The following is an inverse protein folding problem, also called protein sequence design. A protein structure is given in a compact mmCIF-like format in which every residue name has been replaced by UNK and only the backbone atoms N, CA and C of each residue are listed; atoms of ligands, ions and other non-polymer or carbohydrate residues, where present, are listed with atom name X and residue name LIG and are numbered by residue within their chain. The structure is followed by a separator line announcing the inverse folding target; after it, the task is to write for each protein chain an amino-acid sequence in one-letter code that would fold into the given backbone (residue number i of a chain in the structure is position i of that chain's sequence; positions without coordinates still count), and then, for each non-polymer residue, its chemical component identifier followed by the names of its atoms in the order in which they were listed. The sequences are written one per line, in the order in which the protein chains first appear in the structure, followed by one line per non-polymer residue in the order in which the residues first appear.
data_IF_340982133916
#
_entry.id   IF_340982133916
#
_cell.length_a   1.000
_cell.length_b   1.000
_cell.length_c   1.000
_cell.angle_alpha   90.00
_cell.angle_beta   90.00
_cell.angle_gamma   90.00
#
_symmetry.space_group_name_H-M   'P 1'
#
loop_
_entity.id
_entity.type
_entity.pdbx_description
1 polymer ?
#
# COMPACT_ATOMS: atom_id res chain seq x y z
N UNK A 1 -17.08 21.05 -27.82
CA UNK A 1 -15.33 21.29 -27.33
C UNK A 1 -15.37 19.75 -26.13
N UNK A 2 -14.36 18.88 -26.87
CA UNK A 2 -13.66 17.63 -26.29
C UNK A 2 -11.75 17.74 -26.17
N UNK A 3 -11.65 18.39 -27.40
CA UNK A 3 -10.46 18.83 -27.19
C UNK A 3 -9.22 19.54 -26.15
N UNK A 4 -9.77 20.28 -24.91
CA UNK A 4 -9.71 20.76 -23.65
C UNK A 4 -9.19 19.85 -23.37
N UNK A 5 -10.13 18.81 -22.95
CA UNK A 5 -10.40 17.48 -21.29
C UNK A 5 -9.49 16.64 -21.92
N UNK A 6 -8.74 16.60 -23.29
CA UNK A 6 -8.19 15.40 -23.92
C UNK A 6 -6.47 15.74 -23.40
N UNK A 7 -5.83 17.07 -23.35
CA UNK A 7 -5.09 17.40 -23.36
C UNK A 7 -4.75 17.52 -21.82
N UNK A 8 -5.59 18.37 -21.11
CA UNK A 8 -5.51 18.09 -19.41
C UNK A 8 -4.97 17.22 -18.90
N UNK A 9 -6.03 16.01 -19.44
CA UNK A 9 -5.58 14.34 -19.19
C UNK A 9 -4.14 13.98 -19.47
N UNK A 10 -3.51 13.97 -20.48
CA UNK A 10 -2.39 13.34 -20.47
C UNK A 10 -1.31 14.47 -19.85
N UNK A 11 -1.12 15.84 -20.07
CA UNK A 11 -0.24 16.72 -18.62
C UNK A 11 -0.44 15.93 -17.79
N UNK A 12 -1.70 15.67 -16.86
CA UNK A 12 -1.78 15.24 -15.56
C UNK A 12 -1.05 13.54 -15.27
N UNK A 13 -1.04 12.79 -16.06
CA UNK A 13 -0.26 11.70 -16.30
C UNK A 13 1.20 11.82 -16.87
N UNK A 14 1.56 12.67 -17.32
CA UNK A 14 3.16 13.05 -17.38
C UNK A 14 3.51 13.68 -16.20
N UNK A 15 2.86 14.56 -15.73
CA UNK A 15 3.38 15.04 -14.31
C UNK A 15 3.50 13.92 -13.40
N UNK A 16 2.26 13.00 -13.11
CA UNK A 16 2.22 11.95 -12.26
C UNK A 16 3.31 10.78 -12.47
N UNK A 17 3.72 10.65 -13.67
CA UNK A 17 5.08 9.94 -13.70
C UNK A 17 6.28 10.48 -13.44
N UNK A 18 6.24 11.39 -13.46
CA UNK A 18 7.70 12.79 -12.97
C UNK A 18 7.58 12.93 -11.60
N UNK A 19 5.82 12.81 -10.79
CA UNK A 19 6.52 12.44 -9.37
C UNK A 19 7.24 11.87 -8.11
N UNK A 20 7.68 12.18 -7.54
CA UNK A 20 8.29 11.50 -6.58
C UNK A 20 7.54 10.36 -5.58
N UNK A 21 7.90 8.97 -5.34
CA UNK A 21 6.96 8.41 -4.60
C UNK A 21 6.79 8.30 -3.39
N UNK A 22 7.58 9.49 -2.98
CA UNK A 22 7.11 10.41 -1.13
C UNK A 22 6.07 11.27 -1.92
N UNK A 23 5.59 11.86 -2.82
CA UNK A 23 4.68 12.74 -3.29
C UNK A 23 3.51 12.85 -2.64
N UNK A 24 2.66 13.24 -1.48
CA UNK A 24 1.67 13.34 -1.19
C UNK A 24 0.17 13.33 -1.80
N UNK A 25 0.40 13.69 -2.80
CA UNK A 25 -0.59 14.05 -3.87
C UNK A 25 -0.22 12.79 -5.26
N UNK A 26 0.37 11.99 -4.93
CA UNK A 26 0.85 10.84 -5.80
C UNK A 26 0.02 9.69 -5.41
N UNK A 27 -0.47 9.71 -4.24
CA UNK A 27 -1.57 8.66 -3.75
C UNK A 27 -2.90 9.14 -4.25
N UNK A 28 -3.05 10.28 -4.06
CA UNK A 28 -4.39 10.54 -4.58
C UNK A 28 -4.40 10.72 -5.71
N UNK A 29 -3.56 11.34 -7.20
CA UNK A 29 -3.60 11.30 -8.58
C UNK A 29 -3.74 9.72 -8.92
N UNK A 30 -3.17 8.27 -8.16
CA UNK A 30 -3.51 7.19 -8.78
C UNK A 30 -4.28 6.36 -7.82
N UNK A 31 -5.31 7.00 -6.88
CA UNK A 31 -6.87 6.71 -6.89
C UNK A 31 -7.55 7.38 -7.78
N UNK A 32 -7.36 8.62 -7.97
CA UNK A 32 -8.49 9.25 -9.28
C UNK A 32 -8.40 8.13 -10.39
N UNK A 33 -6.84 8.44 -10.96
CA UNK A 33 -6.79 7.55 -12.34
C UNK A 33 -7.25 5.64 -12.23
N UNK A 34 -7.05 5.37 -10.87
CA UNK A 34 -7.66 3.93 -11.08
C UNK A 34 -9.19 3.85 -11.52
N UNK A 35 -10.05 4.82 -10.22
CA UNK A 35 -11.73 5.35 -10.81
C UNK A 35 -11.62 5.87 -12.16
N UNK A 36 -10.54 6.58 -12.91
CA UNK A 36 -10.87 6.24 -14.23
C UNK A 36 -11.25 5.34 -14.97
N UNK A 37 -9.84 4.15 -14.93
CA UNK A 37 -9.59 3.12 -15.27
C UNK A 37 -11.08 2.46 -15.49
N UNK A 38 -11.66 1.65 -14.41
CA UNK A 38 -12.71 1.15 -14.20
C UNK A 38 -13.92 1.57 -14.26
N UNK A 39 -13.80 3.35 -14.84
CA UNK A 39 -15.00 3.68 -15.20
C UNK A 39 -14.67 3.73 -17.37
N UNK A 40 -13.54 3.64 -17.56
CA UNK A 40 -13.11 3.01 -18.51
C UNK A 40 -13.33 1.71 -19.03
N UNK A 41 -12.85 0.79 -18.21
CA UNK A 41 -13.11 -0.68 -18.50
C UNK A 41 -14.45 -1.24 -18.80
N UNK A 42 -15.03 -0.38 -17.98
CA UNK A 42 -16.89 -0.82 -18.30
C UNK A 42 -17.64 -0.34 -19.76
N UNK A 43 -16.53 0.92 -20.31
CA UNK A 43 -17.42 1.12 -21.87
C UNK A 43 -16.95 -0.01 -22.91
N UNK A 44 -18.19 -0.61 -23.40
CA UNK A 44 -18.35 -1.11 -24.75
C UNK A 44 -17.17 -0.97 -25.41
N UNK A 45 -16.66 0.27 -25.89
CA UNK A 45 -16.10 1.23 -27.15
C UNK A 45 -15.79 2.22 -26.71
N UNK A 46 -13.75 1.32 -26.49
CA UNK A 46 -13.11 2.53 -26.06
C UNK A 46 -12.24 2.98 -26.92
N UNK A 47 -11.92 4.81 -26.92
CA UNK A 47 -11.47 6.05 -28.56
C UNK A 47 -9.89 5.05 -28.03
N UNK A 48 -9.11 5.31 -29.28
CA UNK A 48 -7.44 4.78 -29.22
C UNK A 48 -7.07 5.69 -28.14
N UNK A 49 -7.38 6.86 -27.87
CA UNK A 49 -6.79 7.79 -26.69
C UNK A 49 -7.20 7.06 -25.15
N UNK A 50 -8.31 6.57 -24.98
CA UNK A 50 -8.64 6.22 -23.83
C UNK A 50 -7.54 4.95 -23.15
N UNK A 51 -7.37 4.37 -25.06
CA UNK A 51 -6.98 2.73 -24.12
C UNK A 51 -5.09 3.33 -24.26
N UNK A 52 -4.87 4.07 -24.43
CA UNK A 52 -3.57 4.65 -24.47
C UNK A 52 -3.52 5.08 -22.92
N UNK A 53 -4.48 5.94 -22.15
CA UNK A 53 -4.57 6.11 -21.30
C UNK A 53 -4.39 4.87 -20.08
N UNK A 54 -5.04 3.89 -20.67
CA UNK A 54 -5.49 2.67 -19.95
C UNK A 54 -3.79 2.15 -19.38
N UNK A 55 -3.10 2.05 -21.08
CA UNK A 55 -1.65 1.21 -20.59
C UNK A 55 -1.04 2.02 -20.11
N UNK A 56 -0.84 3.44 -19.75
CA UNK A 56 -0.06 3.81 -18.92
C UNK A 56 0.24 4.16 -17.50
N UNK A 57 -1.24 4.09 -17.39
CA UNK A 57 -1.40 3.88 -15.98
C UNK A 57 -1.78 2.60 -15.62
N UNK A 58 -1.86 1.22 -16.31
CA UNK A 58 -1.75 0.06 -15.08
C UNK A 58 -0.51 -0.47 -14.78
N UNK A 59 0.72 -0.04 -15.11
CA UNK A 59 1.87 -0.07 -14.28
C UNK A 59 2.20 0.49 -13.30
N UNK A 60 2.04 1.59 -13.22
CA UNK A 60 1.81 2.70 -12.09
C UNK A 60 1.00 2.21 -11.23
N UNK A 61 -0.41 1.31 -11.51
CA UNK A 61 -0.96 1.15 -10.19
C UNK A 61 -0.23 -0.22 -9.91
N UNK A 62 -0.10 -1.14 -10.44
CA UNK A 62 0.12 -2.67 -10.23
C UNK A 62 1.63 -2.40 -9.52
N UNK A 63 2.60 -1.60 -9.57
CA UNK A 63 3.42 -0.96 -8.58
C UNK A 63 3.16 -1.01 -7.76
N UNK A 64 2.14 -0.13 -7.16
CA UNK A 64 1.79 0.30 -5.92
C UNK A 64 0.84 -0.34 -5.49
N UNK A 65 0.33 -1.15 -6.32
CA UNK A 65 -0.23 -2.79 -5.60
C UNK A 65 0.24 -3.82 -4.90
N UNK A 66 1.64 -3.50 -5.34
CA UNK A 66 2.96 -4.70 -4.86
C UNK A 66 3.61 -4.16 -3.93
N UNK A 67 3.44 -2.93 -3.91
CA UNK A 67 4.49 -1.94 -2.51
C UNK A 67 3.78 -2.45 -1.58
N UNK A 68 1.94 -2.11 -1.71
CA UNK A 68 1.04 -1.99 -0.71
C UNK A 68 0.91 -3.61 0.23
N UNK A 69 1.08 -4.57 -0.83
CA UNK A 69 1.48 -6.00 -1.24
C UNK A 69 2.15 -6.54 0.26
N UNK A 70 3.29 -5.79 -0.36
CA UNK A 70 4.91 -6.10 0.53
C UNK A 70 4.31 -5.48 1.92
N UNK A 71 4.43 -4.38 1.98
CA UNK A 71 4.12 -3.74 3.63
C UNK A 71 2.84 -4.56 3.91
N UNK A 72 1.77 -4.77 3.26
CA UNK A 72 0.68 -5.20 4.69
C UNK A 72 0.81 -6.96 5.11
N UNK A 73 2.12 -7.14 4.13
CA UNK A 73 2.56 -8.79 4.49
C UNK A 73 3.54 -8.62 5.58
N UNK A 74 4.86 -7.73 6.09
CA UNK A 74 5.54 -7.45 6.79
C UNK A 74 4.59 -6.72 7.90
N UNK A 75 3.83 -6.61 7.51
CA UNK A 75 2.91 -5.42 9.09
C UNK A 75 2.20 -7.04 9.38
N UNK A 76 1.82 -7.68 8.93
CA UNK A 76 0.96 -8.79 9.23
C UNK A 76 1.56 -9.94 10.46
N UNK A 77 3.29 -9.72 9.37
CA UNK A 77 4.35 -10.94 10.40
C UNK A 77 4.42 -10.16 11.06
N UNK A 78 4.58 -8.73 11.74
CA UNK A 78 4.90 -8.11 12.99
C UNK A 78 4.07 -8.22 13.87
N UNK A 79 2.40 -8.19 13.64
CA UNK A 79 1.77 -8.08 14.28
C UNK A 79 1.17 -9.88 15.25
N UNK A 80 1.48 -10.77 14.20
CA UNK A 80 1.47 -12.41 14.38
C UNK A 80 2.58 -12.22 15.65
N UNK A 81 3.53 -12.27 15.34
CA UNK A 81 5.07 -11.55 16.19
C UNK A 81 4.37 -11.41 17.07
N UNK A 82 4.04 -10.34 17.42
CA UNK A 82 3.61 -9.89 19.14
C UNK A 82 2.39 -10.37 19.43
N UNK A 83 1.54 -10.76 18.46
CA UNK A 83 0.67 -11.48 19.12
C UNK A 83 0.86 -13.12 20.05
N UNK A 84 1.62 -13.57 19.14
CA UNK A 84 2.72 -14.91 19.92
C UNK A 84 3.30 -14.34 20.77
N UNK A 85 4.36 -13.27 20.65
CA UNK A 85 4.83 -13.11 22.28
C UNK A 85 4.00 -13.13 23.32
N UNK A 86 2.96 -12.31 23.25
CA UNK A 86 1.72 -11.96 24.24
C UNK A 86 1.49 -13.36 24.64
N UNK A 87 1.08 -14.17 24.08
CA UNK A 87 0.42 -15.14 23.99
C UNK A 87 1.47 -16.26 25.31
N UNK A 88 2.63 -16.24 24.84
CA UNK A 88 3.92 -17.04 25.28
C UNK A 88 4.48 -16.29 26.79
N UNK A 89 4.21 -14.98 26.71
CA UNK A 89 4.26 -14.50 28.21
C UNK A 89 3.57 -15.09 29.00
N UNK A 90 2.17 -15.01 28.59
CA UNK A 90 0.88 -15.11 29.59
C UNK A 90 0.83 -16.84 30.18
N UNK A 91 1.87 -17.57 29.16
CA UNK A 91 2.27 -19.12 29.09
C UNK A 91 3.50 -19.13 30.73
N UNK A 92 3.53 -17.95 30.67
CA UNK A 92 5.17 -17.26 32.11
C UNK A 92 6.69 -17.85 31.54
N UNK A 93 6.73 -17.80 29.89
CA UNK A 93 7.88 -17.82 29.31
C UNK A 93 8.75 -16.78 29.66
N UNK A 94 9.82 -16.74 29.56
CA UNK A 94 10.91 -16.15 29.55
C UNK A 94 11.03 -15.00 28.56
N UNK A 95 11.44 -13.42 28.69
CA UNK A 95 11.23 -12.58 27.41
C UNK A 95 12.64 -12.61 26.59
N UNK A 96 13.81 -13.39 26.95
CA UNK A 96 14.58 -13.76 26.20
C UNK A 96 14.50 -14.76 25.25
N UNK A 97 13.86 -16.03 25.84
CA UNK A 97 13.09 -17.00 25.10
C UNK A 97 12.12 -16.69 23.87
N UNK A 98 11.01 -15.50 24.32
CA UNK A 98 10.31 -15.30 23.37
C UNK A 98 10.97 -14.15 22.15
N UNK A 99 11.68 -13.56 22.62
CA UNK A 99 12.89 -12.60 22.01
C UNK A 99 13.33 -13.63 20.92
N UNK A 100 13.78 -14.47 21.21
CA UNK A 100 14.82 -15.72 20.15
C UNK A 100 13.47 -16.39 19.32
N UNK A 101 12.45 -17.02 20.35
CA UNK A 101 11.36 -17.52 19.11
C UNK A 101 10.34 -16.34 18.19
N UNK A 102 10.19 -15.58 18.55
CA UNK A 102 9.36 -14.27 17.73
C UNK A 102 9.89 -13.60 17.05
N UNK A 103 11.22 -13.40 17.12
CA UNK A 103 12.49 -12.78 16.34
C UNK A 103 12.13 -11.33 16.83
N UNK A 104 12.11 -10.74 17.91
CA UNK A 104 11.14 -9.58 18.31
C UNK A 104 12.50 -9.45 19.19
N UNK A 105 12.75 -7.55 19.32
CA UNK A 105 13.61 -7.52 20.77
C UNK A 105 12.92 -7.59 21.74
N UNK A 106 14.16 -7.64 22.80
CA UNK A 106 13.48 -7.60 24.35
C UNK A 106 12.65 -6.48 24.74
N UNK A 107 12.74 -5.58 24.24
CA UNK A 107 12.59 -4.06 24.50
C UNK A 107 11.10 -3.88 23.74
N UNK A 108 10.53 -4.60 22.47
CA UNK A 108 9.35 -4.43 22.16
C UNK A 108 8.62 -5.40 23.39
N UNK A 109 8.98 -6.55 23.57
CA UNK A 109 7.94 -7.34 24.51
C UNK A 109 7.63 -6.96 25.42
N UNK A 110 9.00 -6.25 26.52
CA UNK A 110 9.06 -5.37 27.36
C UNK A 110 7.74 -4.13 27.42
N UNK A 111 7.68 -3.73 26.14
CA UNK A 111 6.45 -3.07 26.02
C UNK A 111 4.87 -3.25 25.75
N UNK A 112 4.90 -4.22 25.17
CA UNK A 112 3.70 -5.36 24.60
C UNK A 112 3.06 -5.73 25.33
N UNK A 113 3.73 -6.04 27.25
CA UNK A 113 3.49 -5.79 28.52
C UNK A 113 3.02 -5.34 29.16
N UNK A 114 3.37 -3.66 28.88
CA UNK A 114 3.25 -2.57 30.03
C UNK A 114 1.17 -2.28 29.56
N UNK A 115 1.77 -2.70 28.14
CA UNK A 115 0.39 -2.01 27.19
C UNK A 115 -1.05 -3.02 27.77
N UNK A 116 -0.85 -4.22 28.34
CA UNK A 116 -1.51 -5.19 28.35
C UNK A 116 -2.10 -5.37 29.92
N UNK A 117 -1.54 -4.38 30.57
CA UNK A 117 -1.73 -4.36 32.16
C UNK A 117 -2.16 -2.77 32.57
N UNK A 118 -2.97 -2.23 31.55
CA UNK A 118 -4.24 -1.19 31.77
C UNK A 118 -5.10 -1.63 31.19
#
# INVERSE_FOLDING_TARGET
MVLGRDRVQREAIDELENLTEENPFRQVALELLYTLRENLELKEELELEERELIMRLAPLYQQKKEQLQQEAEQHGKTIAQREIAQKLFRQGMEINQIAELTELSVEEIAKLNRDTAE
#
